data_IF_655891020831
#
_entry.id   IF_655891020831
#
_cell.length_a   1.000
_cell.length_b   1.000
_cell.length_c   1.000
_cell.angle_alpha   90.00
_cell.angle_beta   90.00
_cell.angle_gamma   90.00
#
_symmetry.space_group_name_H-M   'P 1'
#
loop_
_entity.id
_entity.type
_entity.pdbx_description
1 polymer ?
#
# COMPACT_ATOMS: atom_id res chain seq x y z
N UNK A 1 4.78 -20.22 2.07
CA UNK A 1 4.49 -18.66 1.77
C UNK A 1 3.63 -18.76 3.38
N UNK A 2 4.27 -17.44 4.41
CA UNK A 2 3.07 -17.75 5.08
C UNK A 2 2.00 -16.41 4.81
N UNK A 3 0.80 -16.64 6.27
CA UNK A 3 -0.58 -15.96 5.64
C UNK A 3 -0.19 -14.32 5.59
N UNK A 4 0.83 -13.32 6.04
CA UNK A 4 0.98 -11.88 5.38
C UNK A 4 1.38 -11.92 3.74
N UNK A 5 2.30 -13.00 3.62
CA UNK A 5 3.09 -12.74 2.11
C UNK A 5 1.37 -13.55 0.84
N UNK A 6 1.14 -14.43 1.68
CA UNK A 6 -0.27 -14.80 1.09
C UNK A 6 -1.37 -13.71 0.82
N UNK A 7 -1.68 -12.80 1.74
CA UNK A 7 -3.00 -12.10 1.59
C UNK A 7 -1.70 -10.63 0.74
N UNK A 8 -0.80 -10.46 0.77
CA UNK A 8 -0.18 -9.48 0.10
C UNK A 8 0.01 -9.72 -1.57
N UNK A 9 0.13 -10.96 -2.03
CA UNK A 9 -0.15 -11.60 -3.02
C UNK A 9 -1.27 -11.50 -3.66
N UNK A 10 -2.55 -11.12 -3.04
CA UNK A 10 -4.08 -11.68 -3.10
C UNK A 10 -4.34 -9.81 -3.16
N UNK A 11 -3.85 -9.41 -2.80
CA UNK A 11 -3.86 -7.33 -2.62
C UNK A 11 -2.97 -7.11 -3.45
N UNK A 12 -1.59 -7.41 -4.12
CA UNK A 12 -1.39 -6.67 -5.33
C UNK A 12 -1.94 -7.09 -6.47
N UNK A 13 -2.43 -8.45 -6.97
CA UNK A 13 -3.01 -8.80 -8.24
C UNK A 13 -4.70 -8.38 -8.07
N UNK A 14 -5.07 -7.85 -7.38
CA UNK A 14 -6.50 -7.08 -6.64
C UNK A 14 -5.79 -5.78 -6.59
N UNK A 15 -5.50 -4.84 -6.53
CA UNK A 15 -4.77 -3.95 -6.89
C UNK A 15 -4.17 -3.44 -8.45
N UNK A 16 -4.07 -4.41 -9.26
CA UNK A 16 -3.85 -4.64 -10.77
C UNK A 16 -4.51 -4.57 -11.47
N UNK A 17 -5.98 -5.47 -11.15
CA UNK A 17 -7.48 -5.66 -11.53
C UNK A 17 -8.41 -4.39 -11.62
N UNK A 18 -8.19 -3.65 -10.41
CA UNK A 18 -8.74 -2.13 -10.40
C UNK A 18 -7.77 -0.96 -10.91
N UNK A 19 -6.85 -0.92 -11.37
CA UNK A 19 -6.08 -0.40 -12.11
C UNK A 19 -6.61 -0.20 -13.53
N UNK A 20 -6.39 -1.92 -14.19
CA UNK A 20 -7.20 -1.85 -15.29
C UNK A 20 -8.55 -1.33 -15.70
N UNK A 21 -9.43 -1.71 -14.92
CA UNK A 21 -10.83 -1.42 -14.89
C UNK A 21 -11.49 -0.13 -14.45
N UNK A 22 -11.73 0.66 -15.84
CA UNK A 22 -11.89 1.91 -15.81
C UNK A 22 -13.52 2.17 -15.48
N UNK A 23 -14.35 0.86 -15.83
CA UNK A 23 -15.49 0.91 -15.71
C UNK A 23 -16.41 0.56 -14.80
N UNK A 24 -15.47 0.00 -13.72
CA UNK A 24 -15.92 0.16 -12.16
C UNK A 24 -16.71 1.10 -11.79
N UNK A 25 -17.83 1.28 -10.87
CA UNK A 25 -18.35 2.05 -10.59
C UNK A 25 -17.96 2.97 -8.92
N UNK A 26 -17.63 1.63 -8.39
CA UNK A 26 -16.97 1.70 -6.77
C UNK A 26 -15.10 0.63 -7.13
N UNK A 27 -14.59 0.65 -6.20
CA UNK A 27 -13.41 0.05 -6.21
C UNK A 27 -13.09 -0.90 -4.76
N UNK A 28 -14.89 -1.10 -4.39
CA UNK A 28 -15.15 -1.76 -3.32
C UNK A 28 -14.75 -2.93 -3.11
N UNK A 29 -14.53 -4.08 -4.50
CA UNK A 29 -14.27 -4.86 -4.08
C UNK A 29 -12.47 -5.53 -3.90
N UNK A 30 -12.26 -4.48 -3.52
CA UNK A 30 -10.95 -4.19 -2.69
C UNK A 30 -11.47 -5.19 -1.63
N UNK A 31 -12.20 -4.80 -0.79
CA UNK A 31 -12.46 -5.36 0.60
C UNK A 31 -13.09 -7.01 0.52
N UNK A 32 -13.02 -7.52 -0.54
CA UNK A 32 -13.22 -8.94 -0.63
C UNK A 32 -11.63 -9.69 -0.59
N UNK A 33 -10.79 -9.43 -0.92
CA UNK A 33 -9.99 -9.57 -0.39
C UNK A 33 -8.49 -9.27 0.88
N UNK A 34 -9.45 -7.65 1.42
CA UNK A 34 -8.92 -7.26 2.57
C UNK A 34 -10.33 -7.56 3.55
N UNK A 35 -10.38 -9.03 3.97
CA UNK A 35 -11.83 -9.26 4.32
C UNK A 35 -11.84 -9.27 5.79
N UNK A 36 -11.15 -8.58 6.60
CA UNK A 36 -10.79 -8.31 8.12
C UNK A 36 -10.96 -6.57 8.03
N UNK A 37 -11.52 -5.88 6.68
CA UNK A 37 -11.66 -4.87 6.65
C UNK A 37 -13.53 -4.71 5.60
N UNK A 38 -13.78 -3.52 6.33
CA UNK A 38 -15.07 -2.74 5.51
C UNK A 38 -15.61 -1.76 5.60
N UNK A 39 -15.93 -1.13 4.66
CA UNK A 39 -16.59 0.32 4.42
C UNK A 39 -17.29 0.39 5.97
N UNK A 40 -17.65 2.00 6.53
CA UNK A 40 -18.75 2.15 7.33
C UNK A 40 -20.11 2.53 6.25
N UNK A 41 -21.37 2.02 6.71
CA UNK A 41 -22.69 2.02 5.56
C UNK A 41 -23.02 3.53 4.96
N UNK A 42 -22.69 3.19 3.97
CA UNK A 42 -23.06 4.69 2.76
C UNK A 42 -21.54 4.65 2.40
N UNK A 43 -20.56 4.29 2.53
CA UNK A 43 -19.35 5.00 1.72
C UNK A 43 -18.98 4.24 0.96
N UNK A 44 -18.06 4.73 0.16
CA UNK A 44 -17.32 3.65 -1.15
C UNK A 44 -16.06 3.84 -0.97
N UNK A 45 -15.23 3.20 -1.89
CA UNK A 45 -14.00 3.11 -2.23
C UNK A 45 -13.58 3.54 -3.65
N UNK A 46 -13.19 4.66 -3.70
CA UNK A 46 -12.44 5.69 -5.19
C UNK A 46 -10.96 5.59 -5.45
N UNK A 47 -10.63 5.39 -6.50
CA UNK A 47 -9.70 5.65 -6.88
C UNK A 47 -9.22 6.72 -7.75
N UNK A 48 -8.40 7.79 -7.38
CA UNK A 48 -7.32 8.53 -8.67
C UNK A 48 -6.02 7.81 -9.02
N UNK A 49 -6.41 7.68 -10.35
CA UNK A 49 -4.95 7.61 -10.80
C UNK A 49 -3.85 8.92 -11.54
N UNK A 50 -2.63 8.57 -11.34
CA UNK A 50 -2.18 9.46 -11.63
C UNK A 50 -2.18 9.96 -12.78
N UNK A 51 -2.33 11.05 -13.38
CA UNK A 51 -2.37 11.86 -14.75
C UNK A 51 -0.94 12.36 -15.28
N UNK A 52 -0.99 12.01 -16.59
CA UNK A 52 0.95 12.42 -17.21
C UNK A 52 0.75 13.67 -17.84
N UNK A 53 1.10 14.50 -16.35
CA UNK A 53 1.01 15.91 -16.71
C UNK A 53 1.97 16.28 -15.48
N UNK A 54 2.91 17.36 -15.78
CA UNK A 54 3.86 18.12 -15.25
C UNK A 54 5.18 17.10 -14.37
N UNK A 55 5.95 17.49 -13.22
CA UNK A 55 6.79 17.17 -12.81
C UNK A 55 6.79 15.86 -12.31
N UNK A 56 5.49 15.32 -11.93
CA UNK A 56 5.46 14.11 -11.21
C UNK A 56 3.84 14.22 -10.95
N UNK A 57 3.31 12.91 -10.81
CA UNK A 57 1.79 12.86 -9.63
C UNK A 57 1.27 11.48 -9.48
N UNK A 58 0.75 11.29 -8.13
CA UNK A 58 0.40 10.01 -7.40
C UNK A 58 -0.92 9.56 -7.66
N UNK A 59 -0.87 8.22 -7.71
CA UNK A 59 -2.45 7.47 -7.35
C UNK A 59 -2.32 7.34 -5.89
N UNK A 60 -3.92 7.18 -5.95
CA UNK A 60 -4.27 6.82 -4.33
C UNK A 60 -5.55 6.60 -4.06
N UNK A 61 -5.69 5.22 -3.33
CA UNK A 61 -7.71 5.06 -2.92
C UNK A 61 -8.38 6.82 -1.85
N UNK A 62 -9.67 6.69 -1.91
CA UNK A 62 -10.49 7.74 -1.10
C UNK A 62 -11.43 7.63 -0.76
N UNK A 63 -11.93 7.82 0.16
CA UNK A 63 -13.46 7.10 0.04
C UNK A 63 -14.49 8.49 -0.16
N UNK A 64 -15.96 7.96 -0.07
CA UNK A 64 -16.71 8.76 -0.68
C UNK A 64 -18.34 8.56 -0.20
N UNK A 65 -19.21 9.18 -0.12
CA UNK A 65 -20.64 8.96 -0.09
C UNK A 65 -21.73 9.32 -0.94
N UNK A 66 -22.41 8.74 -1.59
CA UNK A 66 -23.23 8.99 -2.50
C UNK A 66 -22.66 8.71 -3.99
N UNK A 67 -22.66 10.08 -4.85
CA UNK A 67 -21.71 10.05 -6.16
C UNK A 67 -20.75 10.07 -6.13
N UNK A 68 -19.72 9.20 -6.91
CA UNK A 68 -18.48 9.26 -7.05
C UNK A 68 -17.58 10.83 -7.47
N UNK A 69 -17.18 11.27 -6.50
CA UNK A 69 -16.92 12.92 -6.87
C UNK A 69 -16.22 13.29 -8.29
N UNK A 70 -15.49 12.34 -8.62
CA UNK A 70 -14.33 12.23 -9.31
C UNK A 70 -15.17 11.76 -10.79
N UNK A 71 -16.14 10.80 -11.10
CA UNK A 71 -16.91 10.83 -11.86
C UNK A 71 -17.50 12.23 -12.61
N UNK A 72 -18.75 12.26 -11.35
CA UNK A 72 -19.24 13.82 -11.37
C UNK A 72 -18.69 15.04 -11.89
N UNK A 73 -17.46 15.17 -11.77
CA UNK A 73 -16.85 16.12 -11.94
C UNK A 73 -16.53 17.23 -10.54
N UNK A 74 -16.78 17.06 -9.81
CA UNK A 74 -17.22 18.17 -8.75
C UNK A 74 -15.81 17.74 -7.84
N UNK A 75 -15.06 16.69 -8.41
CA UNK A 75 -13.76 16.75 -7.52
C UNK A 75 -12.93 17.73 -7.80
N UNK A 76 -11.74 18.37 -6.51
CA UNK A 76 -10.71 18.93 -7.30
C UNK A 76 -10.03 18.29 -6.66
N UNK A 77 -8.30 18.32 -6.63
CA UNK A 77 -7.35 17.48 -6.24
C UNK A 77 -6.87 17.47 -5.01
N UNK A 78 -7.29 18.88 -4.15
CA UNK A 78 -7.00 19.03 -2.87
C UNK A 78 -8.19 18.08 -1.99
N UNK A 79 -9.34 18.43 -2.45
CA UNK A 79 -10.46 17.51 -1.82
C UNK A 79 -10.36 15.80 -1.78
N UNK A 80 -9.84 15.37 -3.17
CA UNK A 80 -9.53 14.15 -3.15
C UNK A 80 -8.18 13.68 -2.09
N UNK A 81 -6.97 14.90 -1.88
CA UNK A 81 -5.82 14.56 -0.99
C UNK A 81 -6.58 14.30 0.26
N UNK A 82 -7.41 15.65 0.70
CA UNK A 82 -8.15 15.39 2.44
C UNK A 82 -8.89 14.19 2.27
N UNK A 83 -9.56 13.88 1.56
CA UNK A 83 -10.47 12.61 1.65
C UNK A 83 -9.28 11.38 2.28
N UNK A 84 -8.10 11.13 1.13
CA UNK A 84 -7.10 10.49 1.34
C UNK A 84 -6.96 10.37 2.90
N UNK A 85 -6.38 11.40 3.24
CA UNK A 85 -5.93 11.56 4.61
C UNK A 85 -6.81 10.89 5.73
N UNK A 86 -8.32 10.92 5.05
CA UNK A 86 -9.16 10.64 6.63
C UNK A 86 -9.98 9.25 6.22
N UNK A 87 -9.04 8.29 5.39
CA UNK A 87 -9.65 7.11 4.82
C UNK A 87 -10.37 6.12 5.46
N UNK A 88 -9.20 6.16 6.56
CA UNK A 88 -9.37 5.41 7.61
C UNK A 88 -10.75 5.63 8.71
N UNK A 89 -11.39 6.70 8.72
CA UNK A 89 -12.32 7.09 9.27
C UNK A 89 -13.94 6.58 8.85
N UNK A 90 -14.26 6.17 7.43
CA UNK A 90 -14.48 5.75 7.19
C UNK A 90 -14.59 4.01 6.94
N UNK A 91 -13.74 3.66 7.58
CA UNK A 91 -13.37 1.97 7.35
C UNK A 91 -13.70 1.12 9.09
N UNK A 92 -13.83 0.16 9.05
CA UNK A 92 -14.12 -0.50 10.05
C UNK A 92 -13.12 -1.74 9.90
N UNK A 93 -11.97 -1.93 10.92
CA UNK A 93 -11.36 -3.04 11.01
C UNK A 93 -10.80 -3.56 12.18
N UNK A 94 -11.21 -5.41 11.88
CA UNK A 94 -10.98 -6.31 12.90
C UNK A 94 -9.77 -6.15 13.63
N UNK A 95 -9.52 -6.41 14.95
CA UNK A 95 -9.20 -6.22 15.92
C UNK A 95 -7.87 -7.01 16.05
N UNK A 96 -7.21 -7.42 14.89
CA UNK A 96 -6.44 -8.68 14.89
C UNK A 96 -5.58 -8.40 14.49
N UNK A 97 -4.22 -9.64 14.03
CA UNK A 97 -2.77 -9.28 13.40
C UNK A 97 -3.42 -9.43 12.31
N UNK A 98 -4.22 -9.85 11.35
CA UNK A 98 -4.47 -9.91 10.34
C UNK A 98 -5.44 -9.16 9.75
N UNK A 99 -5.94 -8.27 10.38
CA UNK A 99 -6.78 -6.57 10.48
C UNK A 99 -5.44 -5.81 9.84
N UNK A 100 -5.20 -6.10 11.37
CA UNK A 100 -3.60 -4.87 11.35
C UNK A 100 -2.61 -4.86 10.23
N UNK A 101 -2.50 -6.23 9.54
CA UNK A 101 -1.55 -6.29 8.37
C UNK A 101 -2.34 -5.61 7.32
N UNK A 102 -4.13 -5.95 7.34
CA UNK A 102 -4.51 -5.79 6.22
C UNK A 102 -5.05 -4.09 5.89
N UNK A 103 -5.11 -3.41 6.89
CA UNK A 103 -4.93 -1.95 7.32
C UNK A 103 -3.36 -1.59 6.89
N UNK A 104 -2.35 -2.12 7.31
CA UNK A 104 -1.23 -1.48 6.63
C UNK A 104 -0.99 -1.99 5.26
N UNK A 105 -1.41 -3.04 4.59
CA UNK A 105 -1.60 -2.91 3.15
C UNK A 105 -1.65 -2.00 2.29
N UNK A 106 -3.30 -1.58 2.66
CA UNK A 106 -4.18 -0.55 2.40
C UNK A 106 -3.15 1.06 2.56
N UNK A 107 -2.72 0.98 3.71
CA UNK A 107 -1.80 2.52 4.03
C UNK A 107 -0.40 2.16 2.74
N UNK A 108 0.22 1.29 2.26
CA UNK A 108 0.90 0.85 1.50
C UNK A 108 0.23 1.16 -0.05
N UNK A 109 -0.76 1.00 0.04
CA UNK A 109 -1.45 1.55 -1.44
C UNK A 109 -0.60 2.77 -2.29
N UNK A 110 -0.52 3.56 -2.41
CA UNK A 110 0.38 4.78 -2.79
C UNK A 110 1.60 4.32 -3.38
N UNK A 111 2.18 2.98 -2.60
CA UNK A 111 3.81 2.96 -3.44
C UNK A 111 3.52 1.52 -3.97
N UNK A 112 2.61 1.03 -4.29
CA UNK A 112 2.15 0.18 -5.92
C UNK A 112 1.36 0.54 -6.41
N UNK A 113 0.48 1.31 -6.28
CA UNK A 113 0.22 2.45 -7.44
C UNK A 113 0.79 2.65 -8.47
N UNK A 114 0.09 3.06 -10.18
CA UNK A 114 0.63 3.58 -10.88
C UNK A 114 1.55 5.04 -10.20
N UNK A 115 2.47 5.28 -10.81
CA UNK A 115 2.65 6.88 -9.64
C UNK A 115 3.56 7.92 -11.43
N UNK A 116 3.21 8.75 -11.79
CA UNK A 116 3.94 9.17 -13.13
C UNK A 116 5.02 10.25 -12.65
N UNK A 117 6.31 9.92 -12.68
CA UNK A 117 7.65 11.04 -12.74
C UNK A 117 8.11 10.53 -14.12
N UNK A 118 8.30 11.44 -14.72
CA UNK A 118 8.72 11.14 -16.06
C UNK A 118 8.42 10.02 -17.20
N UNK A 119 8.04 8.99 -16.43
CA UNK A 119 7.24 7.61 -16.89
C UNK A 119 6.90 7.13 -15.72
N UNK A 120 5.72 6.08 -16.04
CA UNK A 120 5.26 5.36 -15.18
C UNK A 120 6.03 4.69 -14.18
N UNK A 121 6.04 4.79 -13.14
CA UNK A 121 7.39 4.27 -11.84
C UNK A 121 5.99 3.37 -10.69
N UNK A 122 6.86 2.56 -10.33
CA UNK A 122 6.52 1.81 -9.30
C UNK A 122 7.46 2.55 -8.07
N UNK A 123 7.05 3.00 -7.17
CA UNK A 123 7.89 3.50 -6.32
C UNK A 123 8.64 1.93 -5.13
N UNK A 124 8.20 1.00 -4.74
CA UNK A 124 8.47 -0.01 -3.94
C UNK A 124 8.34 -0.79 -4.78
N UNK A 125 9.20 -2.13 -4.58
CA UNK A 125 8.86 -3.69 -4.71
C UNK A 125 8.61 -4.89 -3.49
N UNK A 126 7.71 -5.33 -2.84
CA UNK A 126 7.52 -5.96 -1.93
C UNK A 126 7.78 -7.65 -2.03
N UNK A 127 7.77 -8.36 -1.27
CA UNK A 127 8.04 -9.49 -1.35
C UNK A 127 7.22 -10.93 -1.25
N UNK A 128 6.20 -10.35 -1.48
CA UNK A 128 5.42 -11.72 -1.35
C UNK A 128 4.99 -12.57 -2.14
N UNK A 129 5.60 -12.55 -3.29
CA UNK A 129 5.29 -13.63 -3.75
C UNK A 129 6.96 -14.40 -3.66
N UNK A 130 7.20 -15.34 -2.87
CA UNK A 130 8.74 -15.40 -2.29
C UNK A 130 8.83 -16.86 -3.64
N UNK A 131 7.90 -17.88 -3.64
CA UNK A 131 7.82 -18.74 -4.73
C UNK A 131 8.50 -18.59 -5.97
N UNK A 132 7.72 -17.85 -6.77
CA UNK A 132 8.24 -17.04 -7.80
C UNK A 132 9.83 -15.64 -7.66
N UNK A 133 10.03 -15.21 -6.79
CA UNK A 133 11.06 -14.72 -6.60
C UNK A 133 12.40 -15.10 -7.75
N UNK A 134 12.79 -13.63 -8.13
CA UNK A 134 13.46 -14.08 -9.21
C UNK A 134 15.05 -13.25 -9.10
N UNK A 135 14.56 -12.79 -7.80
CA UNK A 135 16.12 -11.74 -7.49
C UNK A 135 15.47 -10.40 -7.91
N UNK A 136 16.74 -9.24 -7.40
CA UNK A 136 16.17 -7.84 -7.82
C UNK A 136 17.15 -7.58 -8.88
N UNK A 137 16.20 -7.30 -9.43
CA UNK A 137 17.71 -6.26 -10.93
C UNK A 137 17.02 -4.95 -10.51
N UNK A 138 18.05 -3.81 -10.03
CA UNK A 138 17.97 -2.61 -10.30
C UNK A 138 17.69 -1.73 -12.29
N UNK A 139 17.27 -1.13 -11.73
CA UNK A 139 17.39 -0.70 -13.15
C UNK A 139 18.44 -0.03 -13.49
N UNK A 140 19.22 -0.34 -15.12
CA UNK A 140 20.61 -0.61 -15.13
C UNK A 140 21.54 -0.52 -15.10
N UNK A 141 21.12 -2.04 -13.42
CA UNK A 141 22.68 -1.97 -12.88
C UNK A 141 22.61 -3.81 -12.84
N UNK A 142 23.83 -4.29 -12.47
CA UNK A 142 23.93 -6.11 -12.21
C UNK A 142 23.18 -6.17 -11.52
N UNK A 143 22.65 -7.66 -11.61
CA UNK A 143 21.95 -8.35 -10.56
C UNK A 143 22.19 -8.39 -9.20
N UNK A 144 21.30 -7.65 -7.59
CA UNK A 144 21.36 -8.17 -6.64
C UNK A 144 22.05 -8.98 -6.06
N UNK A 145 23.10 -9.38 -5.56
CA UNK A 145 23.40 -10.94 -5.04
C UNK A 145 22.58 -11.37 -3.83
N UNK A 146 20.98 -10.77 -3.78
CA UNK A 146 19.99 -11.16 -2.38
C UNK A 146 19.39 -12.18 -3.00
N UNK A 147 19.24 -13.18 -2.14
CA UNK A 147 18.44 -14.50 -1.95
C UNK A 147 17.15 -14.22 -1.02
N UNK A 148 16.17 -14.84 -1.62
CA UNK A 148 14.94 -14.50 -0.86
C UNK A 148 15.09 -15.24 0.73
N UNK A 149 16.01 -15.91 0.93
CA UNK A 149 16.21 -16.43 2.26
C UNK A 149 16.56 -15.62 3.24
N UNK A 150 17.72 -14.78 2.28
CA UNK A 150 18.02 -13.53 3.05
C UNK A 150 16.89 -12.19 3.92
N UNK A 151 16.15 -12.40 2.95
CA UNK A 151 15.04 -11.39 2.80
C UNK A 151 13.59 -11.76 4.60
N UNK A 152 13.71 -10.95 5.31
CA UNK A 152 13.04 -11.47 6.40
C UNK A 152 11.10 -11.60 5.92
N UNK A 153 10.73 -12.33 6.32
CA UNK A 153 9.23 -12.41 6.68
C UNK A 153 8.05 -11.36 6.77
N UNK A 154 7.44 -10.61 6.30
CA UNK A 154 6.27 -9.88 7.04
C UNK A 154 5.75 -10.63 8.28
N UNK A 155 5.71 -9.66 9.32
CA UNK A 155 4.84 -10.21 10.39
C UNK A 155 4.35 -8.71 11.05
N UNK A 156 3.47 -9.52 11.90
CA UNK A 156 2.43 -8.28 12.86
C UNK A 156 2.41 -9.34 14.74
N UNK A 157 3.03 -8.29 14.95
CA UNK A 157 3.29 -8.41 16.70
C UNK A 157 2.18 -7.44 17.69
N UNK A 158 0.95 -8.49 17.85
CA UNK A 158 0.16 -7.92 18.75
C UNK A 158 0.95 -7.47 20.02
N UNK A 159 0.78 -6.13 21.06
CA UNK A 159 1.33 -5.66 21.69
C UNK A 159 -0.12 -5.19 22.95
N UNK A 160 0.18 -4.84 23.88
CA UNK A 160 -0.40 -4.24 25.10
C UNK A 160 -2.01 -3.38 24.20
N UNK A 161 -1.44 -2.46 24.00
CA UNK A 161 -2.29 -1.21 23.69
C UNK A 161 -2.37 -0.89 21.58
N UNK A 162 -1.21 -1.67 21.28
CA UNK A 162 -0.99 -1.37 19.59
C UNK A 162 -0.03 -2.93 18.97
N UNK A 163 -0.79 -2.80 17.57
CA UNK A 163 0.11 -3.74 16.69
C UNK A 163 1.54 -2.92 16.16
N UNK A 164 2.37 -3.59 16.18
CA UNK A 164 3.87 -3.71 15.63
C UNK A 164 3.64 -4.50 14.29
N UNK A 165 3.77 -3.54 12.78
CA UNK A 165 3.43 -4.04 11.11
C UNK A 165 4.73 -4.12 11.21
N UNK A 166 5.57 -4.78 10.61
CA UNK A 166 7.22 -5.24 10.25
C UNK A 166 6.81 -6.25 8.38
N UNK A 167 7.18 -5.41 7.84
CA UNK A 167 7.08 -5.06 6.39
C UNK A 167 8.55 -5.18 5.32
N UNK A 168 9.20 -6.15 4.88
CA UNK A 168 9.99 -5.95 4.04
C UNK A 168 10.25 -5.19 2.54
N UNK A 169 11.25 -4.41 2.04
CA UNK A 169 10.39 -4.36 0.64
C UNK A 169 12.21 -3.71 -0.03
N UNK A 170 12.18 -3.32 -1.29
CA UNK A 170 13.22 -3.09 -1.93
C UNK A 170 12.35 -1.68 -2.19
N UNK A 171 13.54 -0.43 -2.16
CA UNK A 171 13.60 0.62 -2.77
C UNK A 171 15.16 1.39 -3.43
N UNK A 172 15.16 1.57 -4.66
CA UNK A 172 16.00 1.64 -5.44
C UNK A 172 16.88 2.74 -4.95
N UNK A 173 16.53 3.57 -3.77
CA UNK A 173 17.17 4.77 -3.35
C UNK A 173 17.78 4.28 -2.27
N UNK A 174 17.64 3.36 -1.61
CA UNK A 174 18.10 2.81 -0.28
C UNK A 174 18.42 1.55 -0.08
N UNK A 175 18.00 0.34 -1.23
CA UNK A 175 17.91 -1.09 -1.28
C UNK A 175 17.13 -1.72 -0.58
N UNK A 176 17.66 -3.14 0.16
CA UNK A 176 16.38 -3.43 0.78
C UNK A 176 16.30 -2.91 2.43
N UNK A 177 15.06 -2.79 2.58
CA UNK A 177 14.57 -1.63 4.27
C UNK A 177 13.64 -3.06 4.78
N UNK A 178 13.42 -2.41 5.92
CA UNK A 178 12.43 -3.46 6.83
C UNK A 178 11.49 -2.21 7.12
N UNK A 179 10.59 -2.17 6.80
CA UNK A 179 9.98 -0.99 7.79
C UNK A 179 9.24 -1.42 8.94
N UNK A 180 9.30 -1.05 9.56
CA UNK A 180 8.47 -1.22 11.13
C UNK A 180 6.96 -0.14 11.40
N UNK A 181 5.88 0.39 11.50
CA UNK A 181 4.95 0.60 11.37
C UNK A 181 3.99 0.12 12.91
N UNK A 182 3.46 0.91 13.87
CA UNK A 182 2.70 0.98 14.98
C UNK A 182 1.40 1.09 14.80
N UNK A 183 0.34 0.42 14.96
CA UNK A 183 -1.10 0.45 14.46
C UNK A 183 -1.68 0.54 15.78
N UNK A 184 -2.73 1.23 16.31
CA UNK A 184 -3.04 1.43 17.27
C UNK A 184 -4.77 1.60 17.29
N UNK A 185 -5.43 1.67 17.98
CA UNK A 185 -7.04 1.41 18.18
C UNK A 185 -7.48 2.15 19.23
N UNK A 186 -8.25 2.97 18.92
CA UNK A 186 -9.48 3.61 20.10
C UNK A 186 -10.29 3.08 21.14
N UNK A 187 -11.08 3.46 21.50
CA UNK A 187 -12.76 3.30 22.21
C UNK A 187 -13.26 3.21 21.22
N UNK A 188 -13.60 4.16 20.04
CA UNK A 188 -14.44 4.11 19.04
C UNK A 188 -13.74 3.05 17.92
N UNK A 189 -12.93 2.34 18.14
CA UNK A 189 -12.35 1.73 17.00
C UNK A 189 -11.45 2.15 15.66
N UNK A 190 -11.37 3.73 15.97
CA UNK A 190 -10.86 4.35 14.99
C UNK A 190 -9.20 3.94 14.73
N UNK A 191 -8.61 3.76 13.85
CA UNK A 191 -7.37 3.26 13.31
C UNK A 191 -6.72 4.56 13.16
N UNK A 192 -5.18 4.67 14.17
CA UNK A 192 -3.82 5.58 14.30
C UNK A 192 -2.54 4.90 13.80
N UNK A 193 -1.94 5.38 13.03
CA UNK A 193 -0.31 4.87 12.51
C UNK A 193 0.13 5.90 13.08
N UNK A 194 1.33 5.14 13.91
CA UNK A 194 2.59 5.73 14.74
C UNK A 194 4.01 5.51 14.28
N UNK A 195 4.68 6.01 15.02
CA UNK A 195 6.19 5.31 15.14
C UNK A 195 7.01 4.49 13.98
N UNK A 196 6.65 4.99 12.97
CA UNK A 196 7.42 4.36 11.63
C UNK A 196 8.65 4.55 12.01
N UNK A 197 9.61 3.86 11.38
CA UNK A 197 10.82 3.42 11.61
C UNK A 197 11.15 2.24 10.54
N UNK A 198 12.49 3.05 9.92
CA UNK A 198 13.19 2.12 8.65
C UNK A 198 14.33 1.63 9.08
N UNK A 199 15.07 0.04 8.90
CA UNK A 199 15.78 -0.40 9.19
C UNK A 199 16.35 -0.52 7.40
N UNK A 200 18.01 -0.05 7.09
CA UNK A 200 18.51 -0.56 5.65
C UNK A 200 19.14 -2.32 6.58
N UNK A 201 18.81 -2.84 5.53
CA UNK A 201 19.56 -4.11 5.55
C UNK A 201 19.79 -4.87 4.78
N UNK A 202 20.16 -3.85 3.25
CA UNK A 202 21.22 -3.98 2.26
C UNK A 202 21.06 -2.73 1.61
N UNK A 203 22.22 -2.16 1.64
CA UNK A 203 22.26 -0.80 0.99
C UNK A 203 22.54 -1.02 -0.31
N UNK A 204 22.04 0.18 -0.79
CA UNK A 204 22.19 -0.08 -2.84
C UNK A 204 21.73 1.37 -2.43
N UNK A 205 22.62 1.99 -3.92
CA UNK A 205 22.00 2.77 -4.46
C UNK A 205 22.08 2.96 -6.05
N UNK A 206 21.08 2.91 -6.95
CA UNK A 206 21.16 3.19 -8.08
C UNK A 206 22.03 3.96 -8.73
N UNK A 207 22.66 5.18 -7.95
CA UNK A 207 23.69 5.81 -8.71
C UNK A 207 22.73 6.75 -10.10
N UNK A 208 21.59 7.04 -9.94
CA UNK A 208 21.06 8.05 -10.57
C UNK A 208 20.62 8.89 -10.21
N UNK A 209 21.12 9.77 -10.50
CA UNK A 209 21.06 11.31 -10.14
C UNK A 209 19.90 11.76 -10.71
N UNK A 210 18.78 12.73 -10.18
CA UNK A 210 17.90 13.70 -10.76
C UNK A 210 17.71 14.90 -10.64
#
# INVERSE_FOLDING_TARGET
MNNYDKKGVEFLAKIYDLVGDEELDTKDSLFEVLDQIRLKDGCHLGLRLAEKKGMGDNSWFYTYTGEDPLKNGTADIEMLREKRRHIYDDLIVEQTNMGAWQAYLLFLSPSVLPLWWHENYIGRTFFFDRENFKGIFPFRCEPVPLKIQDIPEPSVTKRKDHFIVRCPNWNDWEGLVLDSLNLSFDEDGNISFDNFKRKVLYEFHSGICF
#
